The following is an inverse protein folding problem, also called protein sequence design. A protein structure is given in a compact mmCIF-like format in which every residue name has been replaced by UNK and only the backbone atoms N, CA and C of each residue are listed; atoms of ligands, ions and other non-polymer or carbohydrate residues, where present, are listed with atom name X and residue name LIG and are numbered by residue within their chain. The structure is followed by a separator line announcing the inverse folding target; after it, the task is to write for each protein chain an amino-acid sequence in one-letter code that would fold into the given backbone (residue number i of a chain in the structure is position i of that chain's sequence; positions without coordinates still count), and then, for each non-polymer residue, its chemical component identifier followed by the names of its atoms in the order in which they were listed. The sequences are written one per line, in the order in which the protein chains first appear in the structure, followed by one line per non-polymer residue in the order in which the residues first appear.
data_IF_113769552453
#
_entry.id   IF_113769552453
#
_cell.length_a   1.000
_cell.length_b   1.000
_cell.length_c   1.000
_cell.angle_alpha   90.00
_cell.angle_beta   90.00
_cell.angle_gamma   90.00
#
_symmetry.space_group_name_H-M   'P 1'
#
loop_
_entity.id
_entity.type
_entity.pdbx_description
1 polymer ?
#
# COMPACT_ATOMS: atom_id res chain seq x y z
N UNK A 1 -27.97 3.85 26.59
CA UNK A 1 -27.00 4.57 26.72
C UNK A 1 -25.66 3.86 26.38
N UNK A 2 -25.00 3.13 27.97
CA UNK A 2 -23.92 1.91 27.51
C UNK A 2 -23.55 0.79 26.69
N UNK A 3 -25.43 0.31 26.61
CA UNK A 3 -25.39 -0.73 26.19
C UNK A 3 -25.11 -0.40 24.19
N UNK A 4 -26.16 0.75 24.27
CA UNK A 4 -25.95 1.47 22.63
C UNK A 4 -24.33 1.84 22.41
N UNK A 5 -23.94 2.42 23.21
CA UNK A 5 -22.18 2.53 22.94
C UNK A 5 -21.32 1.15 22.36
N UNK A 6 -21.83 0.41 23.40
CA UNK A 6 -20.43 -0.90 23.21
C UNK A 6 -21.02 -1.45 21.65
N UNK A 7 -22.42 -1.51 21.49
CA UNK A 7 -22.99 -2.19 20.33
C UNK A 7 -21.77 -1.01 19.16
N UNK A 8 -22.08 0.12 19.02
CA UNK A 8 -21.46 0.73 18.21
C UNK A 8 -20.12 0.76 18.23
N UNK A 9 -19.15 0.28 19.06
CA UNK A 9 -17.84 -0.38 19.22
C UNK A 9 -17.50 -1.54 18.36
N UNK A 10 -18.71 -2.48 18.60
CA UNK A 10 -18.36 -3.48 18.34
C UNK A 10 -19.18 -3.81 17.07
N UNK A 11 -19.61 -2.77 16.04
CA UNK A 11 -19.93 -2.42 14.61
C UNK A 11 -18.60 -2.39 14.09
N UNK A 12 -18.09 -0.85 14.98
CA UNK A 12 -17.19 -0.23 14.67
C UNK A 12 -15.89 -1.12 13.86
N UNK A 13 -15.43 -2.06 14.90
CA UNK A 13 -14.52 -3.49 14.85
C UNK A 13 -14.95 -3.88 13.72
N UNK A 14 -16.12 -4.92 13.66
CA UNK A 14 -16.45 -5.62 12.38
C UNK A 14 -16.30 -5.24 11.38
N UNK A 15 -16.84 -3.53 11.04
CA UNK A 15 -16.04 -3.02 9.45
C UNK A 15 -14.70 -2.90 9.44
N UNK A 16 -14.13 -2.37 10.30
CA UNK A 16 -12.75 -2.58 10.21
C UNK A 16 -12.31 -3.98 9.86
N UNK A 17 -12.88 -4.91 10.33
CA UNK A 17 -11.87 -5.78 10.23
C UNK A 17 -12.22 -6.33 8.91
N UNK A 18 -13.64 -6.95 8.83
CA UNK A 18 -14.50 -6.63 7.37
C UNK A 18 -13.32 -5.88 6.27
N UNK A 19 -13.39 -5.17 6.22
CA UNK A 19 -12.57 -3.74 5.22
C UNK A 19 -11.37 -4.83 5.01
N UNK A 20 -10.15 -5.09 6.15
CA UNK A 20 -8.98 -4.79 6.35
C UNK A 20 -8.75 -6.72 5.88
N UNK A 21 -9.45 -7.78 5.94
CA UNK A 21 -9.54 -8.84 5.56
C UNK A 21 -9.96 -8.79 3.73
N UNK A 22 -10.77 -8.32 3.77
CA UNK A 22 -11.20 -7.77 2.11
C UNK A 22 -10.15 -6.99 1.23
N UNK A 23 -9.22 -6.18 1.50
CA UNK A 23 -8.13 -5.18 1.28
C UNK A 23 -7.06 -6.08 1.28
N UNK A 24 -6.96 -7.00 2.38
CA UNK A 24 -5.95 -8.12 2.10
C UNK A 24 -5.63 -9.23 0.91
N UNK A 25 -7.04 -9.81 0.40
CA UNK A 25 -6.65 -10.02 -0.32
C UNK A 25 -6.20 -9.49 -1.75
N UNK A 26 -6.71 -8.19 -2.19
CA UNK A 26 -5.98 -7.85 -3.52
C UNK A 26 -4.91 -7.25 -3.38
N UNK A 27 -4.13 -6.88 -2.36
CA UNK A 27 -2.90 -6.66 -2.20
C UNK A 27 -1.57 -7.44 -2.54
N UNK A 28 -1.49 -8.33 -2.05
CA UNK A 28 -0.48 -9.35 -2.47
C UNK A 28 -0.33 -10.01 -4.11
N UNK A 29 -1.77 -9.74 -4.77
CA UNK A 29 -2.31 -10.00 -6.26
C UNK A 29 -1.85 -8.71 -6.81
N UNK A 30 -1.65 -7.43 -6.23
CA UNK A 30 -1.34 -6.22 -7.21
C UNK A 30 0.38 -6.04 -6.91
N UNK A 31 0.94 -6.79 -5.66
CA UNK A 31 2.58 -6.69 -5.82
C UNK A 31 3.07 -7.77 -6.86
N UNK A 32 2.23 -9.13 -6.76
CA UNK A 32 3.09 -9.84 -7.76
C UNK A 32 2.86 -9.89 -9.19
N UNK A 33 1.05 -9.70 -9.77
CA UNK A 33 0.89 -8.81 -10.89
C UNK A 33 1.68 -7.85 -11.31
N UNK A 34 1.93 -7.07 -10.65
CA UNK A 34 2.53 -5.62 -11.18
C UNK A 34 4.45 -6.50 -11.86
N UNK A 35 5.03 -6.61 -10.86
CA UNK A 35 6.23 -7.36 -11.30
C UNK A 35 6.22 -8.13 -12.58
N UNK A 36 4.95 -9.31 -12.14
CA UNK A 36 5.04 -10.25 -13.62
C UNK A 36 4.57 -9.31 -14.81
N UNK A 37 3.76 -8.22 -14.67
CA UNK A 37 3.44 -7.39 -15.99
C UNK A 37 4.83 -6.49 -16.77
N UNK A 38 5.64 -6.28 -15.34
CA UNK A 38 6.98 -5.74 -16.16
C UNK A 38 7.91 -6.54 -16.72
N UNK A 39 7.95 -7.84 -16.19
CA UNK A 39 9.15 -9.17 -16.76
C UNK A 39 8.15 -9.31 -18.14
N UNK A 40 7.03 -9.55 -17.97
CA UNK A 40 6.39 -9.99 -19.19
C UNK A 40 6.55 -8.28 -20.68
N UNK A 41 6.38 -7.20 -20.53
CA UNK A 41 7.03 -6.32 -20.79
C UNK A 41 8.19 -5.97 -21.44
N UNK A 42 9.02 -6.20 -20.53
CA UNK A 42 10.80 -6.49 -20.29
C UNK A 42 10.87 -7.57 -21.59
N UNK A 43 10.08 -8.53 -21.87
CA UNK A 43 10.21 -9.89 -23.09
C UNK A 43 10.00 -9.13 -23.89
N UNK A 44 8.95 -8.44 -24.27
CA UNK A 44 8.62 -8.02 -25.13
C UNK A 44 9.25 -6.52 -26.17
N UNK A 45 9.71 -5.87 -24.88
CA UNK A 45 10.38 -4.89 -25.47
C UNK A 45 11.95 -5.19 -25.79
N UNK A 46 12.57 -6.31 -25.65
CA UNK A 46 13.91 -7.05 -25.81
C UNK A 46 13.50 -7.91 -27.46
N UNK A 47 12.54 -8.94 -27.52
CA UNK A 47 12.52 -9.36 -28.24
C UNK A 47 11.44 -8.96 -29.29
N UNK A 48 10.51 -8.40 -29.19
CA UNK A 48 9.53 -8.07 -30.06
C UNK A 48 8.83 -8.69 -30.43
N UNK A 49 8.20 -9.33 -29.69
CA UNK A 49 7.65 -10.86 -30.31
C UNK A 49 6.03 -10.67 -29.84
N UNK A 50 5.27 -10.55 -30.79
CA UNK A 50 3.62 -10.40 -30.27
C UNK A 50 3.23 -10.70 -29.38
N UNK A 51 3.62 -11.90 -29.44
CA UNK A 51 3.23 -12.91 -28.24
C UNK A 51 3.00 -12.45 -26.78
N UNK A 52 4.56 -11.95 -26.41
CA UNK A 52 4.50 -11.41 -25.25
C UNK A 52 3.52 -9.91 -24.82
N UNK A 53 3.57 -9.14 -25.84
CA UNK A 53 2.91 -8.10 -26.20
C UNK A 53 1.07 -8.29 -25.64
N UNK A 54 0.34 -9.52 -25.95
CA UNK A 54 -0.45 -10.06 -26.32
C UNK A 54 -0.89 -10.89 -24.48
N UNK A 55 0.32 -11.20 -24.27
CA UNK A 55 0.27 -11.74 -22.63
C UNK A 55 0.18 -10.35 -21.55
N UNK A 56 1.51 -9.60 -21.73
CA UNK A 56 1.32 -8.26 -20.59
C UNK A 56 -0.09 -7.89 -20.94
N UNK A 57 -0.89 -7.31 -22.31
CA UNK A 57 -1.38 -6.83 -22.54
C UNK A 57 -3.29 -7.23 -20.96
N UNK A 58 -3.04 -8.93 -21.42
CA UNK A 58 -4.12 -9.40 -20.76
C UNK A 58 -3.43 -9.20 -19.27
N UNK A 59 -2.67 -9.76 -18.80
CA UNK A 59 -2.52 -9.89 -17.50
C UNK A 59 -2.17 -8.16 -17.00
N UNK A 60 -2.01 -7.28 -17.96
CA UNK A 60 -2.53 -5.85 -17.37
C UNK A 60 -3.92 -5.45 -16.56
N UNK A 61 -4.70 -6.31 -17.91
CA UNK A 61 -6.26 -5.84 -17.63
C UNK A 61 -6.67 -6.54 -16.05
N UNK A 62 -6.35 -7.31 -15.69
CA UNK A 62 -6.40 -8.55 -14.45
C UNK A 62 -5.63 -7.38 -13.52
N UNK A 63 -4.55 -7.10 -13.66
CA UNK A 63 -3.77 -6.09 -12.67
C UNK A 63 -4.73 -4.90 -12.56
N UNK A 64 -5.13 -4.43 -13.70
CA UNK A 64 -5.83 -2.90 -13.43
C UNK A 64 -7.66 -3.56 -12.19
N UNK A 65 -7.85 -3.81 -12.75
CA UNK A 65 -9.35 -4.66 -12.24
C UNK A 65 -9.07 -5.09 -10.55
N UNK A 66 -8.13 -5.72 -10.07
CA UNK A 66 -7.88 -5.72 -8.87
C UNK A 66 -7.05 -4.48 -8.34
N UNK A 67 -6.30 -3.61 -9.13
CA UNK A 67 -5.46 -2.54 -7.98
C UNK A 67 -6.93 -1.60 -8.24
N UNK A 68 -7.73 -1.12 -8.88
CA UNK A 68 -8.99 -0.56 -8.45
C UNK A 68 -9.44 -0.85 -7.34
N UNK A 69 -9.96 -2.03 -7.08
CA UNK A 69 -10.69 -2.70 -5.92
C UNK A 69 -9.67 -2.28 -4.89
N UNK A 70 -8.10 -2.98 -4.54
CA UNK A 70 -7.47 -2.54 -4.14
C UNK A 70 -7.31 -1.03 -3.16
N UNK A 71 -7.19 -0.22 -4.06
CA UNK A 71 -7.17 1.02 -3.88
C UNK A 71 -8.02 1.82 -3.50
N UNK A 72 -9.74 1.37 -3.87
CA UNK A 72 -10.73 1.15 -2.57
C UNK A 72 -11.44 1.70 -1.50
N UNK A 73 -10.44 -0.05 -1.63
CA UNK A 73 -10.81 -0.80 0.21
C UNK A 73 -9.29 0.02 0.61
N UNK A 74 -8.34 0.46 0.38
CA UNK A 74 -7.34 0.89 1.14
C UNK A 74 -7.69 2.65 1.40
N UNK A 75 -8.40 3.16 0.94
CA UNK A 75 -8.95 4.40 0.96
C UNK A 75 -10.05 4.36 2.00
N UNK A 76 -10.99 3.09 1.76
CA UNK A 76 -11.54 2.75 2.97
C UNK A 76 -11.11 3.15 4.59
N UNK A 77 -10.14 1.82 4.27
CA UNK A 77 -9.39 2.13 5.40
C UNK A 77 -8.97 2.79 6.50
N UNK A 78 -8.14 3.74 5.57
CA UNK A 78 -7.61 5.20 5.87
C UNK A 78 -8.71 5.99 6.45
N UNK A 79 -9.72 6.25 6.07
CA UNK A 79 -11.16 6.89 6.14
C UNK A 79 -11.16 6.08 7.97
N UNK A 80 -11.29 4.90 8.12
CA UNK A 80 -11.97 4.20 9.22
C UNK A 80 -10.89 4.39 10.33
N UNK A 81 -9.26 4.69 10.18
CA UNK A 81 -8.27 4.99 11.03
C UNK A 81 -8.73 6.63 11.88
N UNK A 82 -9.53 7.74 10.99
CA UNK A 82 -9.77 8.51 11.23
C UNK A 82 -11.40 8.64 12.28
N UNK A 83 -12.27 7.55 11.73
CA UNK A 83 -13.50 7.31 12.44
C UNK A 83 -13.64 6.59 12.90
N UNK A 84 -13.31 5.44 12.72
CA UNK A 84 -13.43 4.33 13.66
C UNK A 84 -12.53 4.42 15.20
N UNK A 85 -10.96 4.86 14.46
CA UNK A 85 -9.87 4.62 15.79
C UNK A 85 -9.56 6.22 16.00
N UNK A 86 -10.46 7.21 15.90
CA UNK A 86 -10.15 8.39 16.41
C UNK A 86 -9.38 8.99 16.79
N UNK A 87 -9.62 8.15 18.32
CA UNK A 87 -8.78 8.44 19.59
C UNK A 87 -7.18 7.61 19.38
N UNK A 88 -7.10 6.55 18.93
CA UNK A 88 -6.00 5.82 18.56
C UNK A 88 -5.07 6.40 17.95
N UNK A 89 -5.85 6.94 16.47
CA UNK A 89 -4.68 8.03 15.36
C UNK A 89 -4.70 9.14 16.01
N UNK A 90 -5.41 9.72 17.36
CA UNK A 90 -4.85 10.91 17.91
C UNK A 90 -4.07 10.54 18.81
N UNK A 91 -3.49 9.55 19.47
CA UNK A 91 -2.85 8.97 20.37
C UNK A 91 -1.10 8.86 19.62
N UNK A 92 -1.40 8.25 18.66
CA UNK A 92 -0.07 7.55 18.10
C UNK A 92 0.31 8.29 16.30
N UNK A 93 -0.65 9.86 16.18
CA UNK A 93 -0.72 10.22 14.78
C UNK A 93 0.69 11.26 14.38
N UNK A 94 1.85 10.99 15.53
CA UNK A 94 3.11 11.72 14.91
C UNK A 94 3.99 10.83 14.72
N UNK A 95 3.90 9.21 14.86
CA UNK A 95 4.15 8.32 14.27
C UNK A 95 3.97 7.46 13.20
N UNK A 96 2.30 7.88 13.18
CA UNK A 96 2.00 6.89 11.85
C UNK A 96 1.52 8.04 10.77
N UNK A 97 1.77 9.00 10.78
CA UNK A 97 1.31 10.57 10.46
C UNK A 97 2.16 10.62 9.17
N UNK A 98 3.72 10.26 9.42
CA UNK A 98 4.54 10.18 8.60
C UNK A 98 4.73 9.26 7.57
N UNK A 99 4.68 8.15 7.76
CA UNK A 99 4.54 6.46 6.91
C UNK A 99 3.22 7.03 6.09
N UNK A 100 2.38 7.36 6.48
CA UNK A 100 0.51 7.32 5.74
C UNK A 100 0.64 8.35 4.59
N UNK A 101 1.88 10.03 5.56
CA UNK A 101 1.63 10.77 4.43
C UNK A 101 2.67 10.70 3.26
N UNK A 102 4.04 9.94 3.70
CA UNK A 102 4.59 9.33 2.44
C UNK A 102 4.11 8.32 1.57
N UNK A 103 3.20 7.72 1.94
CA UNK A 103 2.51 6.23 1.09
C UNK A 103 1.37 7.32 0.34
N UNK A 104 0.88 8.08 0.72
CA UNK A 104 -0.02 8.48 0.10
C UNK A 104 0.34 9.80 -1.16
N UNK A 105 1.00 10.65 -0.44
CA UNK A 105 1.99 11.65 -1.32
C UNK A 105 2.84 10.75 -2.60
N UNK A 106 3.64 10.01 -2.45
CA UNK A 106 4.95 9.57 -3.26
C UNK A 106 4.32 7.75 -4.03
N UNK A 107 3.84 7.13 -3.00
CA UNK A 107 3.28 5.76 -3.54
C UNK A 107 2.37 6.30 -4.26
N UNK A 108 1.16 6.66 -3.98
CA UNK A 108 -0.42 6.52 -4.51
C UNK A 108 -0.34 7.74 -5.72
N UNK A 109 0.14 8.86 -5.91
CA UNK A 109 0.21 9.59 -6.83
C UNK A 109 1.54 9.21 -8.12
N UNK A 110 2.67 8.27 -7.25
CA UNK A 110 3.16 8.03 -8.55
C UNK A 110 2.76 6.68 -9.39
N UNK A 111 2.01 6.11 -8.46
CA UNK A 111 1.46 4.83 -8.74
C UNK A 111 0.03 4.94 -10.08
N UNK A 112 -0.95 5.85 -9.36
CA UNK A 112 -1.65 6.73 -10.09
C UNK A 112 -1.64 6.86 -11.32
N UNK A 113 -0.19 7.89 -11.28
CA UNK A 113 -0.20 8.32 -12.97
C UNK A 113 0.75 7.56 -14.01
N UNK A 114 1.56 6.23 -13.67
CA UNK A 114 2.33 6.07 -14.21
C UNK A 114 1.22 4.50 -14.38
N UNK A 115 0.24 3.92 -13.93
CA UNK A 115 -0.73 3.30 -14.27
C UNK A 115 -1.69 3.67 -15.31
N UNK A 116 -1.99 4.90 -15.30
CA UNK A 116 -2.72 5.66 -16.02
C UNK A 116 -2.03 5.19 -17.69
N UNK A 117 -0.60 5.42 -17.60
CA UNK A 117 0.39 5.10 -19.05
C UNK A 117 0.80 4.00 -19.20
N UNK A 118 0.46 2.95 -17.99
CA UNK A 118 0.27 1.33 -18.54
C UNK A 118 -0.81 0.91 -19.00
N UNK A 119 -1.98 1.86 -19.06
CA UNK A 119 -3.03 1.33 -19.70
C UNK A 119 -3.37 2.28 -20.96
N UNK A 120 -3.16 3.42 -21.27
CA UNK A 120 -3.53 4.13 -22.44
C UNK A 120 -2.34 4.32 -23.17
N UNK A 121 -1.42 4.39 -22.30
CA UNK A 121 0.36 4.64 -23.09
C UNK A 121 0.76 3.58 -24.37
N UNK A 122 0.03 2.43 -24.59
CA UNK A 122 0.54 1.53 -25.59
C UNK A 122 0.76 1.82 -27.15
N UNK A 123 -0.13 2.80 -27.57
CA UNK A 123 -0.02 3.43 -28.96
C UNK A 123 0.35 4.80 -28.90
N UNK A 124 0.62 5.59 -27.47
CA UNK A 124 0.73 7.07 -27.46
C UNK A 124 2.47 7.16 -27.20
N UNK A 125 2.69 6.56 -26.21
CA UNK A 125 4.11 6.55 -25.93
C UNK A 125 5.40 6.41 -26.62
N UNK A 126 6.71 6.29 -26.18
CA UNK A 126 7.43 5.47 -26.81
C UNK A 126 7.26 3.98 -26.22
N UNK A 127 8.34 2.63 -26.70
CA UNK A 127 8.07 1.38 -25.96
C UNK A 127 9.13 1.40 -24.40
N UNK A 128 10.16 2.62 -24.83
CA UNK A 128 11.02 2.54 -23.20
C UNK A 128 10.27 3.07 -22.55
N UNK A 129 9.87 4.50 -22.74
CA UNK A 129 8.78 5.11 -21.33
C UNK A 129 7.29 4.13 -21.16
N UNK A 130 7.22 3.48 -21.76
CA UNK A 130 6.03 2.46 -21.23
C UNK A 130 6.45 1.32 -20.35
N UNK A 131 8.04 0.99 -20.71
CA UNK A 131 8.37 0.03 -19.68
C UNK A 131 8.70 0.32 -18.70
N UNK A 132 9.22 1.83 -18.44
CA UNK A 132 9.42 2.36 -17.69
C UNK A 132 8.07 2.74 -16.57
N UNK A 133 7.18 3.46 -17.25
CA UNK A 133 5.83 3.56 -16.57
C UNK A 133 5.61 2.10 -15.54
N UNK A 134 5.38 1.05 -16.76
CA UNK A 134 4.66 -0.23 -15.75
C UNK A 134 5.86 -0.63 -15.04
N UNK A 135 7.30 -0.85 -14.83
CA UNK A 135 8.38 -0.58 -13.59
C UNK A 135 8.18 0.22 -12.30
N UNK A 136 7.81 1.38 -12.77
CA UNK A 136 7.62 2.27 -11.97
C UNK A 136 6.53 2.34 -11.07
N UNK A 137 5.34 1.54 -11.77
CA UNK A 137 4.45 1.23 -11.16
C UNK A 137 4.09 0.18 -9.80
N UNK A 138 5.09 -1.08 -10.50
CA UNK A 138 5.82 -1.84 -9.73
C UNK A 138 6.42 -1.55 -8.44
N UNK A 139 7.44 -0.75 -8.44
CA UNK A 139 7.98 -0.50 -7.54
C UNK A 139 7.20 1.07 -6.65
N UNK A 140 6.29 1.41 -7.15
CA UNK A 140 5.36 2.33 -6.45
C UNK A 140 4.48 1.29 -5.57
N UNK A 141 3.61 0.32 -6.12
CA UNK A 141 3.09 -0.65 -5.19
C UNK A 141 4.04 -1.36 -4.33
N UNK A 142 5.36 -2.01 -4.45
CA UNK A 142 5.92 -2.22 -3.49
C UNK A 142 6.55 -0.89 -2.05
N UNK A 143 6.36 0.31 -2.57
CA UNK A 143 7.33 0.81 -1.68
C UNK A 143 5.77 1.14 -0.90
N UNK A 144 4.42 1.25 -1.66
CA UNK A 144 3.05 1.77 -0.70
C UNK A 144 3.16 0.34 0.74
N UNK A 145 3.38 -0.75 0.07
CA UNK A 145 3.22 -2.15 1.03
C UNK A 145 4.32 -1.72 2.27
N UNK A 146 5.49 -0.91 1.68
CA UNK A 146 6.66 -1.38 2.76
C UNK A 146 6.26 -0.13 3.74
N UNK A 147 5.49 1.23 3.65
CA UNK A 147 5.29 1.88 4.54
C UNK A 147 3.71 1.48 5.52
N UNK A 148 3.34 0.76 5.03
CA UNK A 148 2.01 0.47 5.71
C UNK A 148 2.83 -0.81 6.43
N UNK A 149 3.80 -1.40 6.42
CA UNK A 149 3.46 -2.44 6.64
C UNK A 149 4.80 -2.03 8.13
N UNK A 150 5.39 -0.95 8.04
CA UNK A 150 6.19 -0.15 9.01
C UNK A 150 5.45 0.23 10.20
N UNK A 151 4.09 0.86 9.53
CA UNK A 151 3.22 1.23 10.72
C UNK A 151 2.83 0.11 10.80
N UNK A 152 2.35 -0.91 10.58
CA UNK A 152 1.90 -2.13 11.28
C UNK A 152 2.52 -2.81 12.12
N UNK A 153 4.46 -2.85 11.90
CA UNK A 153 5.29 -3.44 12.61
C UNK A 153 5.47 -2.59 13.78
N UNK A 154 5.85 -1.08 13.89
CA UNK A 154 5.21 -0.03 14.98
C UNK A 154 4.10 -0.49 15.86
N UNK A 155 3.29 -1.09 15.55
CA UNK A 155 1.92 -1.05 16.84
C UNK A 155 2.42 -2.48 17.45
N UNK A 156 3.08 -3.15 16.80
CA UNK A 156 3.42 -4.57 17.58
C UNK A 156 4.88 -4.38 18.58
N UNK A 157 5.92 -3.45 17.72
CA UNK A 157 6.85 -3.14 18.74
C UNK A 157 7.03 -1.79 18.80
N UNK A 158 6.90 -1.34 19.66
CA UNK A 158 6.95 0.73 19.51
C UNK A 158 8.24 1.16 19.67
N UNK A 159 8.66 1.67 18.48
CA UNK A 159 10.51 2.05 18.82
C UNK A 159 10.25 2.97 18.79
N UNK A 160 11.50 3.82 18.76
CA UNK A 160 11.72 5.66 18.52
C UNK A 160 10.38 6.86 18.90
N UNK A 161 10.15 6.38 19.45
CA UNK A 161 9.26 7.34 20.09
C UNK A 161 9.05 6.83 21.55
N UNK A 162 8.43 8.26 22.58
CA UNK A 162 8.37 8.86 23.85
C UNK A 162 7.33 8.76 24.13
N UNK A 163 6.53 8.58 24.97
CA UNK A 163 5.46 9.19 25.65
C UNK A 163 5.71 10.73 26.29
N UNK A 164 4.87 11.78 25.63
CA UNK A 164 4.70 13.02 25.85
C UNK A 164 3.42 13.53 27.09
N UNK A 165 4.33 13.62 28.12
CA UNK A 165 2.68 13.29 29.30
C UNK A 165 2.13 14.54 29.32
N UNK A 166 2.62 15.89 28.53
CA UNK A 166 1.88 17.56 28.40
C UNK A 166 1.07 16.91 27.20
N UNK A 167 1.35 16.63 26.01
CA UNK A 167 0.08 16.12 25.28
C UNK A 167 -0.60 15.17 25.17
N UNK A 168 -0.48 13.94 26.36
CA UNK A 168 -0.86 12.99 26.36
C UNK A 168 -1.09 11.88 24.76
N UNK A 169 0.31 12.03 24.30
CA UNK A 169 0.37 11.34 22.95
C UNK A 169 2.10 10.63 23.12
N UNK A 170 1.94 9.95 21.70
CA UNK A 170 3.44 9.14 21.66
C UNK A 170 3.86 9.96 20.55
N UNK A 171 4.86 10.45 20.63
CA UNK A 171 5.83 11.54 19.66
C UNK A 171 6.72 10.85 19.06
N UNK A 172 7.40 10.62 17.84
CA UNK A 172 8.19 10.35 17.26
C UNK A 172 9.30 10.74 17.59
N UNK A 173 10.67 10.10 18.68
CA UNK A 173 12.05 10.62 18.57
C UNK A 173 12.92 10.24 17.42
N UNK A 174 12.73 9.02 16.51
CA UNK A 174 13.53 8.51 15.78
C UNK A 174 13.05 7.92 14.46
N UNK A 175 12.77 8.37 13.59
CA UNK A 175 12.02 7.90 12.08
C UNK A 175 12.74 6.82 12.32
N UNK A 176 13.92 6.61 11.99
CA UNK A 176 15.36 5.54 11.17
C UNK A 176 14.65 4.31 12.15
N UNK A 177 14.54 4.67 13.81
CA UNK A 177 14.46 3.14 14.62
C UNK A 177 13.17 3.05 14.26
N UNK A 178 11.84 3.64 13.91
CA UNK A 178 11.02 3.06 13.17
C UNK A 178 10.75 2.37 12.32
N UNK A 179 11.51 2.89 11.10
CA UNK A 179 11.68 2.50 10.00
C UNK A 179 12.12 1.19 9.48
N UNK A 180 13.51 1.49 10.37
CA UNK A 180 14.47 -0.27 10.33
C UNK A 180 14.01 -1.07 11.48
N UNK A 181 13.25 -0.89 12.28
CA UNK A 181 12.79 -1.68 13.53
C UNK A 181 12.89 -3.33 13.01
N UNK A 182 13.74 -4.40 13.44
CA UNK A 182 13.83 -5.55 13.33
C UNK A 182 12.42 -6.56 13.03
N UNK A 183 11.33 -5.55 13.39
CA UNK A 183 9.70 -6.02 13.40
C UNK A 183 9.79 -5.40 11.71
N UNK A 184 9.56 -4.41 11.26
CA UNK A 184 9.73 -4.07 10.02
C UNK A 184 10.34 -4.84 9.18
N UNK A 185 11.27 -4.71 9.16
CA UNK A 185 12.33 -5.72 8.11
C UNK A 185 11.73 -6.88 8.22
N UNK A 186 11.75 -7.50 9.06
CA UNK A 186 11.22 -9.04 9.27
C UNK A 186 9.89 -9.41 8.60
N UNK A 187 8.84 -8.34 8.83
CA UNK A 187 7.75 -9.06 8.23
C UNK A 187 7.66 -8.11 6.71
N UNK A 188 8.50 -7.37 6.32
CA UNK A 188 8.67 -6.31 4.89
C UNK A 188 9.28 -7.67 4.21
N UNK A 189 10.34 -8.50 4.72
CA UNK A 189 11.03 -9.45 4.08
C UNK A 189 10.15 -10.73 3.94
N UNK A 190 9.21 -11.47 4.77
CA UNK A 190 8.40 -12.21 4.52
C UNK A 190 7.46 -11.97 3.78
N UNK A 191 6.64 -10.55 3.54
CA UNK A 191 5.44 -10.39 2.87
C UNK A 191 6.39 -10.01 1.36
N UNK A 192 7.48 -9.90 1.08
CA UNK A 192 8.03 -9.92 -0.09
C UNK A 192 8.25 -11.80 -0.84
N UNK A 193 8.66 -12.93 0.34
CA UNK A 193 8.48 -13.93 -0.36
C UNK A 193 7.30 -14.69 -0.17
N UNK A 194 5.95 -13.78 0.17
CA UNK A 194 4.69 -14.51 -0.14
C UNK A 194 4.23 -13.95 -1.66
N UNK A 195 4.85 -13.16 -1.80
CA UNK A 195 4.17 -12.50 -3.55
C UNK A 195 5.10 -12.96 -4.56
#
# INVERSE_FOLDING_TARGET
MLSDYLQTVDWSRAQFAMTAIYHWLFVPLTLGLSIICAIMETIYYRTGDPFWKRTAKFWMRLFGINFAIGVATGLILEFEFGTNWSNYSHFVGDIFGAPLAIEGILAFFLESTFVAVMFFGWNRVSRGFHLSATWLTAVGANLSALWILVANSWMQYPVGCTFNIDTVRNEMTSFWDVLLSPVAVNKSVSYTHLT
#
